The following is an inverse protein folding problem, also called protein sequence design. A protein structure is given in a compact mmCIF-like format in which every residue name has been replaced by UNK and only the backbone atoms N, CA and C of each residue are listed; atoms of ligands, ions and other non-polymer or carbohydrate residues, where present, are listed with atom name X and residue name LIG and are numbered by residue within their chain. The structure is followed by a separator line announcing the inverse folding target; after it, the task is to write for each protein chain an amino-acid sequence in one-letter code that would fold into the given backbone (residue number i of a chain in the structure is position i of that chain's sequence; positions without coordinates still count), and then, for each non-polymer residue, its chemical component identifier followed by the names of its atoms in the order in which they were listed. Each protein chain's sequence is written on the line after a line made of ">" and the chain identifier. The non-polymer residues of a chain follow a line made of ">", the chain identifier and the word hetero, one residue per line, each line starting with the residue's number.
data_IF_876701634799
#
_entry.id   IF_876701634799
#
_cell.length_a   1.000
_cell.length_b   1.000
_cell.length_c   1.000
_cell.angle_alpha   90.00
_cell.angle_beta   90.00
_cell.angle_gamma   90.00
#
_symmetry.space_group_name_H-M   'P 1'
#
loop_
_entity.id
_entity.type
_entity.pdbx_description
1 polymer ?
#
# COMPACT_ATOMS: atom_id res chain seq x y z
N UNK A 1 78.11 -0.81 61.51
CA UNK A 1 79.60 -0.49 60.86
C UNK A 1 78.73 -1.36 59.18
N UNK A 2 78.35 -0.77 58.52
CA UNK A 2 77.88 -1.01 57.19
C UNK A 2 78.15 -0.05 56.33
N UNK A 3 79.25 -0.48 54.97
CA UNK A 3 79.88 0.40 54.28
C UNK A 3 79.16 0.96 53.18
N UNK A 4 78.74 1.71 52.54
CA UNK A 4 77.96 1.57 51.51
C UNK A 4 79.11 2.02 50.50
N UNK A 5 78.73 0.99 48.80
CA UNK A 5 79.38 1.58 47.45
C UNK A 5 78.60 2.63 46.59
N UNK A 6 79.62 3.78 45.98
CA UNK A 6 78.80 4.63 45.03
C UNK A 6 78.72 3.23 43.90
N UNK A 7 77.71 3.70 42.73
CA UNK A 7 77.33 3.12 41.97
C UNK A 7 77.57 4.37 40.56
N UNK A 8 77.90 3.94 39.87
CA UNK A 8 78.47 5.17 38.81
C UNK A 8 77.15 5.53 37.55
N UNK A 9 77.36 6.66 37.95
CA UNK A 9 76.26 7.87 36.83
C UNK A 9 76.39 6.93 35.40
N UNK A 10 75.36 6.48 34.51
CA UNK A 10 75.46 5.78 33.04
C UNK A 10 74.81 7.03 32.54
N UNK A 11 75.13 8.24 31.56
CA UNK A 11 74.54 8.83 30.78
C UNK A 11 73.53 8.25 29.43
N UNK A 12 72.60 8.43 29.74
CA UNK A 12 71.11 7.76 29.11
C UNK A 12 71.13 9.24 28.23
N UNK A 13 71.95 8.81 26.84
CA UNK A 13 71.71 9.82 25.44
C UNK A 13 70.51 9.23 24.76
N UNK A 14 68.97 10.71 24.98
CA UNK A 14 67.81 10.73 24.33
C UNK A 14 68.08 10.63 23.05
N UNK A 15 68.19 9.91 22.38
CA UNK A 15 67.47 9.63 21.24
C UNK A 15 66.29 10.41 20.35
N UNK A 16 66.42 11.36 19.90
CA UNK A 16 64.89 11.70 19.29
C UNK A 16 64.45 11.63 18.50
N UNK A 17 64.09 10.41 18.03
CA UNK A 17 63.01 9.89 16.76
C UNK A 17 62.02 11.22 16.19
N UNK A 18 62.23 11.90 15.60
CA UNK A 18 61.01 12.69 14.64
C UNK A 18 60.48 12.16 13.77
N UNK A 19 59.13 11.36 14.55
CA UNK A 19 58.25 10.90 13.47
C UNK A 19 57.49 11.95 12.99
N UNK A 20 57.79 12.25 11.61
CA UNK A 20 57.23 13.04 10.59
C UNK A 20 55.77 12.60 10.03
N UNK A 21 54.70 12.69 10.88
CA UNK A 21 53.63 12.12 10.75
C UNK A 21 52.93 12.87 9.27
N UNK A 22 53.33 12.00 7.79
CA UNK A 22 52.57 12.19 7.05
C UNK A 22 51.42 12.23 6.47
N UNK A 23 50.64 13.48 6.98
CA UNK A 23 49.20 13.18 7.21
C UNK A 23 48.57 13.62 5.88
N UNK A 24 48.27 12.20 5.44
CA UNK A 24 47.31 12.36 3.98
C UNK A 24 45.97 12.58 4.48
N UNK A 25 45.93 14.00 3.23
CA UNK A 25 44.66 14.20 3.17
C UNK A 25 43.66 13.55 3.03
N UNK A 26 42.55 13.02 4.10
CA UNK A 26 41.33 12.10 3.97
C UNK A 26 40.81 13.29 2.82
N UNK A 27 40.94 12.79 1.27
CA UNK A 27 40.10 13.43 0.21
C UNK A 27 38.89 12.69 0.95
N UNK A 28 38.12 13.68 1.34
CA UNK A 28 36.45 13.48 1.51
C UNK A 28 35.34 13.20 0.66
N UNK A 29 35.50 11.98 0.08
CA UNK A 29 34.34 11.37 -1.00
C UNK A 29 33.74 12.35 -1.22
N UNK A 30 33.49 12.95 -1.98
CA UNK A 30 32.11 13.65 -2.37
C UNK A 30 30.42 12.67 -2.34
N UNK A 31 29.80 13.44 -1.65
CA UNK A 31 28.72 12.72 -1.25
C UNK A 31 28.11 12.11 -2.62
N UNK A 32 28.05 10.72 -2.81
CA UNK A 32 27.04 10.39 -3.76
C UNK A 32 25.77 10.69 -3.41
N UNK A 33 25.26 11.70 -4.95
CA UNK A 33 24.30 12.37 -4.78
C UNK A 33 23.73 11.11 -5.93
N UNK A 34 22.80 10.57 -4.89
CA UNK A 34 21.73 9.71 -5.81
C UNK A 34 20.76 9.48 -6.65
N UNK A 35 20.99 9.05 -7.39
CA UNK A 35 20.19 8.97 -8.53
C UNK A 35 18.68 9.11 -8.58
N UNK A 36 18.34 10.80 -9.13
CA UNK A 36 17.00 10.74 -9.16
C UNK A 36 16.02 10.10 -9.79
N UNK A 37 15.83 8.84 -9.33
CA UNK A 37 15.14 8.04 -10.11
C UNK A 37 13.68 7.64 -9.42
N UNK A 38 12.40 7.12 -10.66
CA UNK A 38 11.52 7.10 -9.54
C UNK A 38 11.13 6.07 -8.64
N UNK A 39 12.45 4.96 -8.88
CA UNK A 39 12.50 3.98 -7.76
C UNK A 39 12.82 4.26 -6.86
N UNK A 40 14.07 5.06 -6.80
CA UNK A 40 14.29 5.88 -5.09
C UNK A 40 13.37 6.26 -5.24
N UNK A 41 12.49 7.46 -5.40
CA UNK A 41 11.26 8.39 -5.01
C UNK A 41 10.24 7.39 -4.36
N UNK A 42 10.15 5.94 -4.70
CA UNK A 42 8.91 5.24 -4.02
C UNK A 42 9.59 4.56 -3.22
N UNK A 43 10.63 4.41 -2.85
CA UNK A 43 11.52 3.50 -2.08
C UNK A 43 10.85 3.60 -0.60
N UNK A 44 10.43 4.59 0.09
CA UNK A 44 9.36 5.14 0.99
C UNK A 44 8.41 4.45 1.15
N UNK A 45 7.59 4.49 0.06
CA UNK A 45 6.40 3.68 -0.49
C UNK A 45 6.36 2.31 -0.10
N UNK A 46 7.30 1.35 -0.74
CA UNK A 46 8.17 0.14 -1.26
C UNK A 46 7.49 -0.50 0.35
N UNK A 47 9.02 -0.05 1.44
CA UNK A 47 9.15 0.04 2.81
C UNK A 47 7.75 -1.27 3.53
N UNK A 48 6.52 -0.09 3.25
CA UNK A 48 5.28 -1.02 3.67
C UNK A 48 4.55 -1.50 2.43
N UNK A 49 4.60 -1.15 1.56
CA UNK A 49 3.40 -1.22 0.17
C UNK A 49 4.76 -2.22 -0.47
N UNK A 50 5.35 -3.53 -0.03
CA UNK A 50 5.91 -4.20 -0.79
C UNK A 50 5.80 -4.82 -1.59
N UNK A 51 5.82 -4.64 -3.27
CA UNK A 51 5.60 -5.45 -4.66
C UNK A 51 5.60 -7.14 -4.26
N UNK A 52 6.25 -7.43 -2.94
CA UNK A 52 6.18 -8.82 -2.98
C UNK A 52 4.63 -8.71 -1.88
N UNK A 53 3.75 -10.38 -1.82
CA UNK A 53 2.71 -11.04 -1.44
C UNK A 53 2.51 -10.62 0.62
N UNK A 54 2.01 -9.20 0.51
CA UNK A 54 1.89 -8.73 1.57
C UNK A 54 0.12 -9.51 2.01
N UNK A 55 0.11 -9.89 2.86
CA UNK A 55 -0.90 -9.78 3.80
C UNK A 55 -1.42 -8.66 4.83
N UNK A 56 -0.89 -8.20 4.78
CA UNK A 56 -0.76 -6.98 5.95
C UNK A 56 -2.18 -6.73 6.15
N UNK A 57 -2.73 -6.49 7.05
CA UNK A 57 -4.33 -5.79 6.78
C UNK A 57 -4.02 -4.17 6.81
N UNK A 58 -3.19 -3.24 7.23
CA UNK A 58 -2.51 -2.10 7.60
C UNK A 58 -1.68 -1.77 6.35
N UNK A 59 -0.85 -2.88 5.66
CA UNK A 59 -0.12 -2.27 4.24
C UNK A 59 -0.74 -3.19 2.99
N UNK A 60 -2.01 -2.65 2.58
CA UNK A 60 -2.44 -3.08 1.04
C UNK A 60 -1.70 -3.50 0.15
N UNK A 61 -2.02 -4.49 -0.73
CA UNK A 61 -1.22 -5.01 -1.88
C UNK A 61 -1.96 -3.26 -2.84
N UNK A 62 -1.14 -2.92 -3.33
CA UNK A 62 -1.59 -1.61 -4.17
C UNK A 62 -0.83 -1.56 -5.71
N UNK A 63 0.31 -2.70 -6.06
CA UNK A 63 0.75 -3.07 -7.34
C UNK A 63 -0.14 -3.65 -7.96
N UNK A 64 -0.60 -3.46 -9.26
CA UNK A 64 -1.39 -3.62 -10.13
C UNK A 64 -2.63 -3.12 -9.99
N UNK A 65 -3.23 -2.59 -9.21
CA UNK A 65 -4.75 -1.38 -9.27
C UNK A 65 -4.49 -0.35 -10.32
N UNK A 66 -5.66 0.01 -10.95
CA UNK A 66 -5.49 0.91 -11.80
C UNK A 66 -5.10 2.04 -11.46
N UNK A 67 -4.31 2.51 -12.42
CA UNK A 67 -3.65 4.28 -11.81
C UNK A 67 -4.37 5.27 -11.65
N UNK A 68 -5.54 5.43 -12.37
CA UNK A 68 -6.18 6.37 -11.70
C UNK A 68 -7.17 6.39 -9.94
N UNK A 69 -7.39 4.83 -10.05
CA UNK A 69 -7.84 4.80 -8.46
C UNK A 69 -6.41 4.93 -7.35
N UNK A 70 -5.28 4.15 -7.76
CA UNK A 70 -4.32 4.88 -6.66
C UNK A 70 -4.37 6.29 -6.48
N UNK A 71 -4.22 7.00 -7.68
CA UNK A 71 -3.94 8.96 -7.75
C UNK A 71 -4.84 9.02 -6.42
N UNK A 72 -6.37 8.72 -7.03
CA UNK A 72 -7.83 9.33 -6.26
C UNK A 72 -7.24 8.94 -4.41
N UNK A 73 -6.59 7.27 -4.35
CA UNK A 73 -6.45 7.09 -2.87
C UNK A 73 -5.76 8.41 -2.09
N UNK A 74 -4.58 8.64 -2.89
CA UNK A 74 -3.06 9.60 -2.49
C UNK A 74 -3.76 10.92 -2.18
N UNK A 75 -4.64 11.33 -3.08
CA UNK A 75 -5.22 12.86 -3.20
C UNK A 75 -6.28 12.60 -1.72
N UNK A 76 -7.05 11.41 -1.97
CA UNK A 76 -8.03 11.57 -0.79
C UNK A 76 -6.56 11.50 0.49
N UNK A 77 -6.18 10.89 0.81
CA UNK A 77 -5.11 10.80 1.98
C UNK A 77 -4.70 12.58 2.05
N UNK A 78 -4.06 13.17 1.22
CA UNK A 78 -3.49 14.72 1.03
C UNK A 78 -4.56 15.59 1.38
N UNK A 79 -5.60 15.37 1.00
CA UNK A 79 -7.09 16.23 1.34
C UNK A 79 -7.72 15.84 2.40
N UNK A 80 -7.53 14.66 3.48
CA UNK A 80 -8.23 14.15 4.39
C UNK A 80 -9.70 13.51 4.44
N UNK A 81 -10.19 13.19 3.03
CA UNK A 81 -10.82 12.09 2.89
C UNK A 81 -11.16 11.23 2.86
N UNK A 82 -9.40 10.91 3.17
CA UNK A 82 -9.31 9.24 3.72
C UNK A 82 -8.56 9.69 4.98
N UNK A 83 -9.32 8.96 6.51
CA UNK A 83 -7.51 9.16 7.30
C UNK A 83 -7.42 7.52 7.57
N UNK A 84 -5.78 8.47 7.44
CA UNK A 84 -5.07 7.10 8.10
C UNK A 84 -3.39 8.15 8.22
N UNK A 85 -3.17 8.41 9.72
CA UNK A 85 -2.31 9.28 9.70
C UNK A 85 -1.26 9.18 8.95
N UNK A 86 -0.70 7.78 9.13
CA UNK A 86 0.96 7.46 8.15
C UNK A 86 0.54 7.50 6.74
N UNK A 87 -0.16 7.46 6.17
CA UNK A 87 -0.76 8.08 4.43
C UNK A 87 -0.74 9.16 4.37
N UNK A 88 -1.67 10.04 5.66
CA UNK A 88 -1.89 11.53 5.67
C UNK A 88 -0.23 12.24 5.34
N UNK A 89 0.42 11.93 6.29
CA UNK A 89 1.58 12.45 6.41
C UNK A 89 2.61 12.18 5.37
N UNK A 90 2.17 10.96 4.67
CA UNK A 90 3.72 10.42 3.70
C UNK A 90 3.47 11.18 2.32
N UNK A 91 2.39 11.82 2.18
CA UNK A 91 1.80 12.45 0.99
C UNK A 91 1.46 13.90 1.31
N UNK A 92 1.16 14.64 2.32
CA UNK A 92 0.66 15.81 2.63
C UNK A 92 1.40 17.05 1.81
N UNK A 93 2.18 16.92 1.85
CA UNK A 93 3.33 18.01 0.97
C UNK A 93 3.71 17.66 -0.97
N UNK A 94 3.34 16.46 -1.02
CA UNK A 94 3.32 15.80 -2.35
C UNK A 94 2.74 16.77 -3.54
N UNK A 95 3.37 17.50 -4.40
CA UNK A 95 2.71 17.76 -5.54
C UNK A 95 2.01 16.49 -6.47
N UNK A 96 0.82 17.12 -6.95
CA UNK A 96 -0.21 16.23 -8.12
C UNK A 96 0.58 15.17 -9.13
N UNK A 97 1.52 15.96 -9.71
CA UNK A 97 2.55 15.02 -10.45
C UNK A 97 3.10 14.07 -10.18
N UNK A 98 3.37 14.46 -8.65
CA UNK A 98 4.32 12.87 -8.10
C UNK A 98 3.44 12.08 -7.78
N UNK A 99 2.27 12.38 -7.27
CA UNK A 99 1.27 11.30 -7.23
C UNK A 99 0.86 10.64 -7.92
N UNK A 100 0.73 11.29 -8.68
CA UNK A 100 0.45 10.56 -10.68
C UNK A 100 1.80 9.37 -11.02
N UNK A 101 2.73 10.28 -10.89
CA UNK A 101 3.84 9.39 -10.93
C UNK A 101 4.07 7.77 -10.22
N UNK A 102 3.84 8.19 -8.91
CA UNK A 102 3.82 7.48 -7.23
C UNK A 102 2.56 5.72 -8.62
N UNK A 103 1.54 6.79 -8.88
CA UNK A 103 0.04 6.19 -8.78
C UNK A 103 0.38 4.44 -10.09
N UNK A 104 0.93 5.32 -11.24
CA UNK A 104 1.14 5.02 -12.56
C UNK A 104 2.66 3.55 -12.12
N UNK A 105 3.63 4.01 -11.26
CA UNK A 105 4.48 2.79 -11.02
C UNK A 105 3.94 2.13 -10.90
N UNK A 106 3.19 1.81 -9.26
CA UNK A 106 2.24 0.69 -8.74
C UNK A 106 1.55 0.07 -9.76
N UNK A 107 0.55 1.31 -10.66
CA UNK A 107 -0.17 0.08 -11.55
C UNK A 107 0.79 -0.69 -12.55
N UNK A 108 1.71 -0.22 -12.78
CA UNK A 108 2.67 -0.78 -13.59
C UNK A 108 3.28 -2.52 -13.39
N UNK A 109 3.24 -2.48 -11.88
CA UNK A 109 3.93 -3.89 -10.82
C UNK A 109 3.08 -4.82 -11.01
N UNK A 110 3.46 -6.04 -11.13
CA UNK A 110 2.33 -6.95 -11.08
C UNK A 110 2.64 -8.37 -10.87
N UNK A 111 3.06 -8.15 -9.29
CA UNK A 111 3.75 -9.23 -8.62
C UNK A 111 3.00 -10.70 -8.66
N UNK A 112 2.63 -11.79 -8.69
CA UNK A 112 2.09 -12.66 -8.08
C UNK A 112 0.93 -12.05 -6.97
N UNK A 113 -0.17 -12.58 -6.85
CA UNK A 113 -1.15 -12.35 -6.01
C UNK A 113 -0.85 -13.50 -4.88
N UNK A 114 -1.11 -13.06 -3.53
CA UNK A 114 -0.92 -13.99 -2.40
C UNK A 114 -2.09 -14.80 -2.22
N UNK A 115 -1.45 -15.90 -2.02
CA UNK A 115 -2.41 -17.19 -1.85
C UNK A 115 -3.63 -16.92 -1.15
N UNK A 116 -5.03 -17.78 -1.01
CA UNK A 116 -6.29 -17.26 -0.86
C UNK A 116 -5.44 -17.47 0.92
N UNK A 117 -6.35 -16.57 1.22
CA UNK A 117 -6.70 -17.11 3.28
C UNK A 117 -8.10 -18.11 3.44
N UNK A 118 -7.86 -19.14 4.33
CA UNK A 118 -9.52 -19.55 4.76
C UNK A 118 -10.13 -18.37 5.73
N UNK A 119 -11.17 -18.42 5.63
CA UNK A 119 -11.95 -17.29 6.38
C UNK A 119 -12.65 -17.45 7.69
N UNK A 120 -12.26 -19.27 7.76
CA UNK A 120 -13.11 -19.49 9.24
C UNK A 120 -14.26 -19.12 9.53
N UNK A 121 -15.19 -19.01 8.29
CA UNK A 121 -16.52 -18.63 8.26
C UNK A 121 -16.89 -19.77 7.70
N UNK A 122 -18.36 -20.62 8.78
CA UNK A 122 -19.65 -21.46 8.23
C UNK A 122 -20.14 -20.96 6.38
N UNK A 123 -19.76 -22.24 5.88
CA UNK A 123 -20.82 -22.22 4.39
C UNK A 123 -21.94 -21.56 4.03
N UNK A 124 -22.68 -21.42 5.15
CA UNK A 124 -24.06 -20.15 4.84
C UNK A 124 -23.28 -19.02 4.47
N UNK A 125 -22.64 -18.39 5.10
CA UNK A 125 -22.27 -17.19 5.29
C UNK A 125 -21.22 -16.85 4.57
N UNK A 126 -20.53 -17.90 3.65
CA UNK A 126 -19.79 -17.76 2.66
C UNK A 126 -20.88 -17.43 1.24
N UNK A 127 -21.59 -18.74 1.13
CA UNK A 127 -22.59 -18.67 0.61
C UNK A 127 -23.57 -16.97 0.27
N UNK A 128 -23.59 -16.34 1.07
CA UNK A 128 -24.17 -15.27 1.07
C UNK A 128 -22.82 -14.08 0.86
N UNK A 129 -21.86 -14.38 1.50
CA UNK A 129 -21.03 -13.48 0.27
C UNK A 129 -20.49 -13.46 -1.26
N UNK A 130 -20.64 -14.99 -1.47
CA UNK A 130 -20.62 -15.27 -2.76
C UNK A 130 -21.94 -14.34 -3.66
N UNK A 131 -22.90 -14.57 -2.94
CA UNK A 131 -24.09 -14.22 -3.44
C UNK A 131 -23.88 -12.93 -3.57
N UNK A 132 -23.49 -11.97 -2.69
CA UNK A 132 -23.65 -10.50 -2.47
C UNK A 132 -22.41 -9.89 -3.47
N UNK A 133 -21.25 -10.87 -3.87
CA UNK A 133 -20.40 -10.60 -4.69
C UNK A 133 -20.66 -11.02 -6.06
N UNK A 134 -21.17 -11.83 -6.26
CA UNK A 134 -21.60 -12.20 -7.62
C UNK A 134 -23.23 -11.39 -8.42
N UNK A 135 -23.86 -11.91 -7.47
CA UNK A 135 -25.33 -11.04 -7.97
C UNK A 135 -25.89 -9.96 -7.50
N UNK A 136 -25.44 -9.68 -6.39
CA UNK A 136 -26.08 -8.09 -5.17
C UNK A 136 -26.93 -8.78 -4.43
N UNK A 137 -27.61 -7.33 -4.22
CA UNK A 137 -28.94 -7.94 -2.89
C UNK A 137 -29.83 -6.53 -3.90
N UNK A 138 -30.64 -6.78 -4.35
CA UNK A 138 -31.83 -5.77 -4.94
C UNK A 138 -32.61 -5.54 -3.96
N UNK A 139 -33.03 -6.19 -2.87
CA UNK A 139 -34.08 -5.94 -1.45
C UNK A 139 -33.46 -4.72 -1.06
N UNK A 140 -32.04 -4.64 -1.02
CA UNK A 140 -30.77 -3.61 -0.07
C UNK A 140 -30.25 -2.96 -1.12
N UNK A 141 -30.73 -2.62 -2.35
CA UNK A 141 -29.95 -2.03 -3.68
C UNK A 141 -29.09 -2.19 -3.57
N UNK A 142 -28.60 -3.41 -3.14
CA UNK A 142 -26.99 -3.58 -3.47
C UNK A 142 -26.35 -3.82 -5.08
N UNK A 143 -26.05 -3.38 -5.78
CA UNK A 143 -25.60 -4.15 -7.26
C UNK A 143 -24.57 -5.47 -6.50
N UNK A 144 -24.63 -6.22 -7.91
CA UNK A 144 -23.26 -7.25 -7.68
C UNK A 144 -21.81 -6.31 -7.55
N UNK A 145 -20.96 -6.79 -6.86
CA UNK A 145 -19.57 -6.06 -6.73
C UNK A 145 -18.82 -6.20 -8.36
N UNK A 146 -18.56 -7.01 -8.91
CA UNK A 146 -18.38 -7.60 -10.04
C UNK A 146 -19.25 -6.91 -11.21
N UNK A 147 -20.13 -5.59 -11.10
CA UNK A 147 -20.62 -5.32 -12.21
C UNK A 147 -19.60 -3.99 -12.57
N UNK A 148 -19.50 -3.77 -11.00
CA UNK A 148 -18.08 -2.13 -10.82
C UNK A 148 -16.81 -2.89 -10.77
N UNK A 149 -16.40 -3.63 -10.49
CA UNK A 149 -14.92 -4.13 -9.60
C UNK A 149 -14.48 -5.05 -11.07
N UNK A 150 -15.23 -5.34 -11.74
CA UNK A 150 -14.79 -6.26 -13.04
C UNK A 150 -14.85 -8.04 -12.67
N UNK A 151 -15.32 -8.81 -13.82
CA UNK A 151 -16.17 -10.03 -13.31
C UNK A 151 -14.69 -11.00 -12.86
N UNK A 152 -13.63 -10.46 -13.00
CA UNK A 152 -12.29 -11.13 -12.20
C UNK A 152 -12.03 -10.63 -10.82
N UNK A 153 -12.76 -9.56 -10.32
CA UNK A 153 -12.38 -8.80 -9.22
C UNK A 153 -10.93 -8.09 -9.39
N UNK A 154 -10.32 -7.82 -10.61
CA UNK A 154 -9.13 -7.47 -10.66
C UNK A 154 -9.47 -5.68 -10.34
N UNK A 155 -10.52 -5.08 -11.18
CA UNK A 155 -10.53 -4.03 -11.02
C UNK A 155 -11.11 -4.10 -12.86
N UNK A 156 -11.74 -2.27 -13.11
CA UNK A 156 -11.83 -1.65 -14.20
C UNK A 156 -11.05 -0.53 -14.22
N UNK A 157 -9.71 -0.27 -15.31
CA UNK A 157 -9.53 0.73 -15.21
C UNK A 157 -10.38 1.87 -16.10
N UNK A 158 -10.03 3.47 -15.17
CA UNK A 158 -8.95 3.90 -14.93
C UNK A 158 -8.80 3.69 -13.57
N UNK A 159 -10.16 3.45 -13.00
CA UNK A 159 -10.18 4.32 -11.40
C UNK A 159 -10.92 3.51 -10.70
N UNK A 160 -11.41 2.26 -11.11
CA UNK A 160 -12.20 1.13 -10.29
C UNK A 160 -11.26 0.15 -9.93
N UNK A 161 -10.84 0.09 -8.01
CA UNK A 161 -10.39 -0.93 -7.80
C UNK A 161 -9.94 -2.34 -7.78
N UNK A 162 -9.64 -3.12 -7.98
CA UNK A 162 -9.50 -5.08 -7.94
C UNK A 162 -9.59 -5.02 -6.25
N UNK A 163 -10.48 -6.23 -6.00
CA UNK A 163 -10.96 -6.86 -4.77
C UNK A 163 -10.32 -8.13 -4.13
N UNK A 164 -9.76 -8.77 -5.13
CA UNK A 164 -9.28 -9.85 -5.17
C UNK A 164 -7.53 -10.31 -4.57
N UNK A 165 -7.68 -10.81 -3.66
CA UNK A 165 -5.92 -10.81 -3.32
C UNK A 165 -5.67 -9.78 -1.96
N UNK A 166 -6.92 -9.35 -1.50
CA UNK A 166 -7.01 -8.56 -0.16
C UNK A 166 -7.04 -9.45 1.25
N UNK A 167 -6.53 -8.87 2.53
CA UNK A 167 -6.86 -9.80 3.80
C UNK A 167 -8.26 -9.35 3.75
N UNK A 168 -9.65 -10.42 4.70
CA UNK A 168 -10.41 -9.93 5.46
C UNK A 168 -10.85 -8.56 6.25
N UNK A 169 -9.61 -8.80 6.92
CA UNK A 169 -9.55 -7.50 7.93
C UNK A 169 -9.31 -5.95 7.24
N UNK A 170 -8.41 -6.35 5.98
CA UNK A 170 -8.63 -5.04 5.50
C UNK A 170 -9.70 -4.62 4.57
N UNK A 171 -10.74 -5.53 4.03
CA UNK A 171 -12.15 -5.28 3.51
C UNK A 171 -12.83 -4.81 4.55
N UNK A 172 -13.10 -4.97 6.03
CA UNK A 172 -13.80 -4.93 7.15
C UNK A 172 -13.48 -3.63 7.30
N UNK A 173 -11.99 -3.50 7.58
CA UNK A 173 -11.60 -1.77 8.01
C UNK A 173 -12.21 -0.42 7.07
N UNK A 174 -12.21 -1.72 5.64
CA UNK A 174 -12.58 -0.17 4.77
C UNK A 174 -14.02 -0.22 4.43
N UNK A 175 -14.89 -0.91 5.09
CA UNK A 175 -16.51 -0.98 5.50
C UNK A 175 -16.67 0.00 6.40
N UNK A 176 -15.89 -0.80 7.58
CA UNK A 176 -15.82 0.16 8.61
C UNK A 176 -15.59 1.76 8.36
N UNK A 177 -14.79 2.02 7.77
CA UNK A 177 -13.81 3.83 7.81
C UNK A 177 -14.93 4.31 6.93
N UNK A 178 -15.89 3.63 5.92
CA UNK A 178 -16.58 4.34 4.97
C UNK A 178 -18.00 4.46 6.39
N UNK A 179 -18.29 3.51 7.30
CA UNK A 179 -19.53 3.55 8.24
C UNK A 179 -19.52 4.60 8.90
N UNK A 180 -18.44 4.56 9.35
CA UNK A 180 -17.84 5.84 11.10
C UNK A 180 -17.23 7.09 9.93
N UNK A 181 -17.32 7.67 8.35
CA UNK A 181 -17.08 8.72 7.95
C UNK A 181 -15.64 9.22 8.00
N UNK A 182 -14.68 7.85 8.28
CA UNK A 182 -13.31 8.21 8.36
C UNK A 182 -12.28 7.77 6.56
N UNK A 183 -13.74 7.60 6.04
CA UNK A 183 -13.47 7.25 4.28
C UNK A 183 -14.40 8.10 4.01
N UNK A 184 -13.80 9.24 2.61
CA UNK A 184 -14.81 9.84 1.62
C UNK A 184 -14.01 9.10 0.04
N UNK A 185 -14.66 9.06 -0.83
CA UNK A 185 -14.14 9.37 -1.81
C UNK A 185 -15.02 10.97 -2.64
N UNK A 186 -14.49 11.16 -3.83
CA UNK A 186 -15.58 12.51 -4.06
C UNK A 186 -16.78 11.96 -4.63
N UNK A 187 -17.37 12.80 -4.80
CA UNK A 187 -19.19 12.75 -4.20
C UNK A 187 -19.45 13.32 -5.98
N UNK A 188 -20.55 11.58 -6.64
CA UNK A 188 -21.04 10.46 -5.75
C UNK A 188 -20.16 9.75 -5.08
N UNK A 189 -20.09 9.51 -3.63
CA UNK A 189 -19.27 8.32 -2.85
C UNK A 189 -20.18 7.34 -3.17
N UNK A 190 -19.82 6.04 -4.50
CA UNK A 190 -20.87 5.31 -4.12
C UNK A 190 -20.27 4.06 -3.26
N UNK A 191 -18.86 3.67 -3.20
CA UNK A 191 -18.65 3.05 -1.54
C UNK A 191 -19.28 3.49 -0.51
N UNK A 192 -19.82 4.54 0.00
CA UNK A 192 -20.09 4.96 0.71
C UNK A 192 -21.41 4.02 1.33
N UNK A 193 -22.47 4.63 0.49
CA UNK A 193 -24.00 4.26 0.01
C UNK A 193 -23.88 2.72 -0.24
N UNK A 194 -22.95 1.95 -0.63
CA UNK A 194 -23.33 0.53 -0.59
C UNK A 194 -22.58 0.16 0.97
N UNK A 195 -21.81 0.98 1.21
CA UNK A 195 -21.37 0.52 3.05
C UNK A 195 -22.08 0.81 3.73
N UNK A 196 -23.15 1.66 3.67
CA UNK A 196 -24.13 2.12 4.53
C UNK A 196 -25.42 1.13 4.29
N UNK A 197 -25.74 0.32 3.15
CA UNK A 197 -26.64 -0.55 2.79
C UNK A 197 -26.43 -1.98 3.53
N UNK A 198 -25.00 -2.65 3.67
CA UNK A 198 -24.92 -3.89 4.27
C UNK A 198 -24.74 -3.69 5.54
N UNK A 199 -25.47 -5.01 6.46
CA UNK A 199 -25.03 -5.30 7.40
C UNK A 199 -23.87 -5.64 8.09
N UNK A 200 -23.10 -5.95 9.07
CA UNK A 200 -22.05 -6.38 9.66
C UNK A 200 -21.96 -7.59 8.89
N UNK A 201 -22.74 -8.72 8.95
CA UNK A 201 -22.95 -9.97 8.72
C UNK A 201 -22.83 -9.75 7.40
N UNK A 202 -22.77 -9.46 6.27
CA UNK A 202 -22.88 -8.93 4.99
C UNK A 202 -21.51 -8.20 4.81
N UNK A 203 -20.70 -7.92 5.34
CA UNK A 203 -19.39 -7.13 5.44
C UNK A 203 -18.50 -8.16 6.16
N UNK A 204 -18.94 -8.67 6.83
CA UNK A 204 -18.30 -10.26 7.08
C UNK A 204 -17.97 -11.33 5.67
N UNK A 205 -19.48 -11.20 5.58
CA UNK A 205 -19.90 -12.50 4.37
C UNK A 205 -18.78 -12.01 3.33
N UNK A 206 -18.89 -11.00 3.02
CA UNK A 206 -18.23 -10.19 1.65
C UNK A 206 -16.78 -10.28 1.45
N UNK A 207 -16.35 -9.94 3.22
CA UNK A 207 -14.76 -10.30 3.29
C UNK A 207 -14.00 -11.84 3.17
N UNK A 208 -14.52 -12.52 4.06
CA UNK A 208 -14.77 -13.69 3.85
C UNK A 208 -14.21 -14.14 2.95
N UNK A 209 -15.54 -13.82 1.65
CA UNK A 209 -15.58 -15.07 0.63
C UNK A 209 -14.43 -14.29 -0.40
N UNK A 210 -14.15 -13.18 -0.46
CA UNK A 210 -13.25 -12.09 -1.38
C UNK A 210 -12.22 -12.84 -0.88
N UNK A 211 -11.47 -12.60 0.19
CA UNK A 211 -10.00 -13.32 0.88
C UNK A 211 -9.59 -14.69 0.58
N UNK A 212 -10.95 -15.53 0.22
CA UNK A 212 -10.71 -17.10 -0.19
C UNK A 212 -10.21 -17.32 -1.17
N UNK A 213 -10.40 -16.47 -2.27
CA UNK A 213 -10.85 -16.69 -3.23
C UNK A 213 -9.15 -16.68 -4.08
N UNK A 214 -8.78 -17.70 -4.94
CA UNK A 214 -7.74 -17.72 -5.88
C UNK A 214 -8.03 -16.54 -7.13
N UNK A 215 -6.80 -15.98 -7.42
CA UNK A 215 -6.79 -15.02 -7.94
C UNK A 215 -6.07 -16.14 -9.37
N UNK A 216 -6.24 -15.14 -10.43
CA UNK A 216 -5.45 -15.63 -11.92
C UNK A 216 -4.24 -14.78 -11.87
N UNK A 217 -2.86 -15.28 -12.00
CA UNK A 217 -2.01 -14.48 -11.40
C UNK A 217 -1.96 -14.43 -12.90
N UNK A 218 -2.48 -13.97 -14.03
CA UNK A 218 -2.53 -13.61 -15.34
C UNK A 218 -3.20 -12.15 -15.21
N UNK A 219 -4.24 -11.96 -14.03
CA UNK A 219 -5.21 -11.39 -14.71
C UNK A 219 -5.02 -10.08 -14.05
N UNK A 220 -5.87 -9.23 -14.77
CA UNK A 220 -5.47 -8.12 -15.10
C UNK A 220 -6.95 -6.85 -14.70
N UNK A 221 -6.71 -5.35 -14.22
CA UNK A 221 -7.88 -5.12 -14.69
C UNK A 221 -8.28 -4.60 -16.12
N UNK A 222 -9.79 -5.12 -15.98
CA UNK A 222 -10.64 -5.00 -17.21
C UNK A 222 -10.49 -3.29 -17.44
N UNK A 223 -10.58 -3.34 -19.35
CA UNK A 223 -9.76 -1.93 -19.64
C UNK A 223 -11.84 -1.75 -20.06
N UNK A 224 -12.45 -2.43 -20.16
CA UNK A 224 -14.15 -2.21 -20.66
C UNK A 224 -14.80 -3.15 -19.91
N UNK A 225 -16.16 -2.49 -19.95
CA UNK A 225 -17.43 -3.54 -19.26
C UNK A 225 -18.20 -3.53 -20.44
N UNK A 226 -19.32 -4.43 -20.60
CA UNK A 226 -20.06 -4.91 -21.46
C UNK A 226 -21.72 -4.28 -21.19
N UNK A 227 -21.46 -3.44 -19.64
CA UNK A 227 -22.91 -2.24 -19.37
C UNK A 227 -22.33 -1.38 -18.63
N UNK A 228 -23.15 -0.55 -19.07
CA UNK A 228 -22.57 0.83 -17.81
C UNK A 228 -22.59 0.61 -16.26
N UNK A 229 -22.18 1.38 -15.91
CA UNK A 229 -21.44 1.19 -14.07
C UNK A 229 -23.39 0.94 -13.90
N UNK A 230 -23.86 0.07 -12.63
CA UNK A 230 -24.84 0.28 -12.17
C UNK A 230 -25.02 1.88 -11.04
N UNK A 231 -24.25 2.46 -10.77
CA UNK A 231 -24.01 3.61 -9.97
C UNK A 231 -23.26 4.90 -10.67
N UNK A 232 -23.63 6.33 -10.26
CA UNK A 232 -22.72 7.07 -11.33
C UNK A 232 -21.78 7.46 -9.51
N UNK A 233 -20.13 7.48 -9.75
CA UNK A 233 -19.05 7.72 -8.61
C UNK A 233 -18.04 8.69 -9.24
N UNK A 234 -18.39 9.69 -8.39
CA UNK A 234 -17.37 10.59 -8.77
C UNK A 234 -16.19 10.80 -8.97
N UNK A 235 -15.25 9.43 -8.50
CA UNK A 235 -14.24 8.94 -8.69
C UNK A 235 -13.79 8.44 -10.10
N UNK A 236 -14.96 8.20 -10.65
CA UNK A 236 -15.03 7.31 -11.83
C UNK A 236 -14.87 8.31 -12.73
N UNK A 237 -14.44 8.51 -13.91
CA UNK A 237 -14.63 9.53 -14.97
C UNK A 237 -15.68 9.28 -16.02
N UNK A 238 -16.60 9.64 -16.03
CA UNK A 238 -18.30 9.37 -17.36
C UNK A 238 -17.38 8.23 -18.46
N UNK A 239 -17.95 7.31 -18.47
CA UNK A 239 -17.83 6.27 -19.75
C UNK A 239 -18.98 7.18 -21.19
#
# INVERSE_FOLDING_TARGET
>A
MTIFPLAPRALLAAAALALAGASLPAAAAAPATLADTLAQRVAACTACHAVKESRDAFFPRIAGKPAGYLYNQLVNFRQGRRHYPMMNYMVEHLPDAYLKEIAEYFAAQHPPYPPPTASGLGAPLLERGRTLVLRGDPAKKVPACVACHGEQLTGLAPAVPGLIGLPADYINAQFGAWRNKTRHARAPDCMADIAGRLSDGDIAAVSGWLSSQVADPAARPATSIALPLPLQCGSVPAQ
#
